data_IF_828186063071
#
_entry.id   IF_828186063071
#
_cell.length_a   1.000
_cell.length_b   1.000
_cell.length_c   1.000
_cell.angle_alpha   90.00
_cell.angle_beta   90.00
_cell.angle_gamma   90.00
#
_symmetry.space_group_name_H-M   'P 1'
#
loop_
_entity.id
_entity.type
_entity.pdbx_description
1 polymer ?
#
# COMPACT_ATOMS: atom_id res chain seq x y z
N UNK A 1 3.50 -19.77 -15.75
CA UNK A 1 3.09 -19.27 -14.41
C UNK A 1 1.97 -19.07 -14.84
N UNK A 2 0.67 -19.70 -14.01
CA UNK A 2 -0.75 -19.34 -14.25
C UNK A 2 -0.95 -18.20 -13.38
N UNK A 3 -1.61 -16.89 -14.19
CA UNK A 3 -1.76 -15.85 -13.54
C UNK A 3 -3.64 -15.42 -13.15
N UNK A 4 -3.88 -16.58 -13.40
CA UNK A 4 -5.57 -17.03 -12.65
C UNK A 4 -5.53 -17.00 -11.43
N UNK A 5 -6.46 -15.85 -11.07
CA UNK A 5 -6.51 -15.22 -9.36
C UNK A 5 -7.96 -16.38 -9.07
N UNK A 6 -7.44 -17.30 -7.66
CA UNK A 6 -8.57 -17.76 -7.39
C UNK A 6 -10.17 -16.94 -7.19
N UNK A 7 -11.13 -18.14 -7.18
CA UNK A 7 -12.71 -16.74 -6.67
C UNK A 7 -12.42 -16.38 -5.49
N UNK A 8 -11.46 -16.68 -4.35
CA UNK A 8 -11.34 -15.99 -2.85
C UNK A 8 -10.37 -14.80 -3.08
N UNK A 9 -9.53 -14.95 -4.30
CA UNK A 9 -8.11 -13.46 -4.25
C UNK A 9 -9.10 -12.45 -4.94
N UNK A 10 -10.52 -13.02 -5.86
CA UNK A 10 -10.96 -12.05 -6.64
C UNK A 10 -11.98 -11.46 -5.57
N UNK A 11 -12.65 -12.28 -5.07
CA UNK A 11 -13.99 -11.99 -3.65
C UNK A 11 -13.07 -10.79 -2.64
N UNK A 12 -11.64 -11.53 -2.12
CA UNK A 12 -11.08 -9.97 -1.52
C UNK A 12 -10.62 -9.14 -1.71
N UNK A 13 -10.05 -9.07 -2.83
CA UNK A 13 -9.99 -7.64 -3.40
C UNK A 13 -11.08 -6.94 -4.29
N UNK A 14 -12.16 -7.43 -4.19
CA UNK A 14 -13.51 -6.52 -4.33
C UNK A 14 -14.22 -6.02 -3.20
N UNK A 15 -13.55 -6.75 -2.00
CA UNK A 15 -13.73 -6.27 -0.66
C UNK A 15 -12.74 -5.10 0.01
N UNK A 16 -11.67 -5.31 -0.37
CA UNK A 16 -10.83 -3.89 -0.58
C UNK A 16 -10.78 -2.76 -1.10
N UNK A 17 -11.64 -3.03 -2.53
CA UNK A 17 -11.71 -2.15 -3.36
C UNK A 17 -12.77 -1.07 -2.88
N UNK A 18 -13.97 -2.06 -2.50
CA UNK A 18 -15.07 -1.01 -1.75
C UNK A 18 -15.10 -0.38 -0.47
N UNK A 19 -13.64 -1.14 -0.15
CA UNK A 19 -13.38 -0.15 1.78
C UNK A 19 -12.58 0.83 1.22
N UNK A 20 -11.54 1.11 0.45
CA UNK A 20 -10.79 1.89 0.10
C UNK A 20 -11.42 3.08 -0.80
N UNK A 21 -12.56 2.76 -1.52
CA UNK A 21 -13.20 3.90 -2.39
C UNK A 21 -14.26 4.56 -1.21
N UNK A 22 -14.56 4.32 -0.28
CA UNK A 22 -15.40 4.53 0.66
C UNK A 22 -14.70 5.74 1.58
N UNK A 23 -13.20 5.23 1.47
CA UNK A 23 -12.17 6.20 2.60
C UNK A 23 -10.99 7.33 1.90
N UNK A 24 -11.03 7.14 0.93
CA UNK A 24 -10.42 7.80 0.13
C UNK A 24 -11.08 9.23 -0.90
N UNK A 25 -10.83 10.37 -0.86
CA UNK A 25 -11.04 10.93 -2.03
C UNK A 25 -10.95 10.55 -3.52
N UNK A 26 -11.75 10.99 -4.39
CA UNK A 26 -12.02 10.68 -5.92
C UNK A 26 -10.71 10.66 -6.07
N UNK A 27 -10.03 11.52 -6.13
CA UNK A 27 -8.83 11.76 -7.01
C UNK A 27 -7.38 10.62 -6.40
N UNK A 28 -7.55 10.55 -5.55
CA UNK A 28 -6.43 9.62 -4.69
C UNK A 28 -7.37 8.08 -4.70
N UNK A 29 -8.10 7.73 -4.88
CA UNK A 29 -9.29 6.02 -5.09
C UNK A 29 -8.46 6.18 -6.40
N UNK A 30 -8.74 7.13 -7.22
CA UNK A 30 -8.37 6.89 -8.85
C UNK A 30 -7.06 6.69 -9.41
N UNK A 31 -6.13 7.35 -8.98
CA UNK A 31 -4.69 7.07 -8.35
C UNK A 31 -4.24 5.78 -7.80
N UNK A 32 -5.03 5.14 -6.78
CA UNK A 32 -4.85 4.04 -5.71
C UNK A 32 -5.37 2.46 -7.00
N UNK A 33 -6.48 3.27 -7.58
CA UNK A 33 -6.63 1.89 -8.36
C UNK A 33 -5.63 2.19 -9.76
N UNK A 34 -4.91 3.24 -10.03
CA UNK A 34 -4.25 3.18 -11.47
C UNK A 34 -2.50 2.35 -10.94
N UNK A 35 -2.00 2.87 -9.72
CA UNK A 35 -1.33 2.24 -9.22
C UNK A 35 -1.51 0.75 -9.40
N UNK A 36 -2.60 0.12 -8.52
CA UNK A 36 -2.33 -1.22 -8.57
C UNK A 36 -2.61 -2.10 -9.78
N UNK A 37 -3.49 -1.04 -10.49
CA UNK A 37 -3.39 -1.70 -12.20
C UNK A 37 -1.87 -1.71 -13.05
N UNK A 38 -1.22 -0.76 -12.61
CA UNK A 38 -0.14 -1.03 -12.80
C UNK A 38 1.37 -1.51 -12.29
N UNK A 39 1.20 -1.48 -11.32
CA UNK A 39 1.68 -2.98 -10.10
C UNK A 39 1.44 -4.36 -10.85
N UNK A 40 -0.07 -4.81 -11.06
CA UNK A 40 -0.57 -5.75 -11.96
C UNK A 40 0.47 -6.13 -13.41
N UNK A 41 0.15 -5.19 -13.77
CA UNK A 41 1.31 -5.33 -15.18
C UNK A 41 2.58 -5.38 -15.04
N UNK A 42 3.44 -5.10 -14.10
CA UNK A 42 4.80 -4.84 -13.40
C UNK A 42 4.77 -6.38 -12.83
N UNK A 43 4.19 -6.63 -12.09
CA UNK A 43 4.16 -7.73 -11.61
C UNK A 43 3.70 -9.42 -12.75
N UNK A 44 2.77 -9.25 -13.73
CA UNK A 44 3.40 -10.16 -14.73
C UNK A 44 4.38 -9.67 -15.77
N UNK A 45 5.33 -8.95 -16.15
CA UNK A 45 6.35 -8.90 -16.18
C UNK A 45 7.48 -9.55 -15.57
N UNK A 46 7.74 -9.12 -14.68
CA UNK A 46 8.99 -9.65 -13.61
C UNK A 46 8.51 -11.00 -12.62
N UNK A 47 7.21 -11.32 -12.36
CA UNK A 47 6.87 -13.00 -12.06
C UNK A 47 6.85 -12.75 -10.51
N UNK A 48 5.92 -11.78 -9.93
CA UNK A 48 5.62 -11.24 -8.65
C UNK A 48 4.35 -11.73 -8.55
N UNK A 49 3.44 -12.30 -7.44
CA UNK A 49 2.23 -12.79 -7.27
C UNK A 49 1.34 -11.85 -7.64
N UNK A 50 0.35 -12.30 -8.45
CA UNK A 50 -0.50 -10.94 -8.86
C UNK A 50 -1.36 -10.87 -7.89
N UNK A 51 -2.19 -11.45 -7.04
CA UNK A 51 -2.89 -10.83 -5.66
C UNK A 51 -2.18 -10.24 -5.54
N UNK A 52 -0.56 -10.35 -4.67
CA UNK A 52 0.00 -9.56 -3.52
C UNK A 52 0.00 -7.80 -4.15
N UNK A 53 0.28 -7.72 -5.60
CA UNK A 53 0.91 -6.53 -6.27
C UNK A 53 -0.40 -5.74 -6.47
N UNK A 54 -1.46 -6.39 -6.69
CA UNK A 54 -3.33 -5.55 -6.72
C UNK A 54 -3.51 -5.58 -5.32
N UNK A 55 -3.18 -6.35 -4.20
CA UNK A 55 -3.61 -5.63 -3.15
C UNK A 55 -2.58 -4.71 -2.20
N UNK A 56 -1.40 -4.62 -2.86
CA UNK A 56 -0.69 -4.10 -1.68
C UNK A 56 -0.91 -2.19 -3.12
N UNK A 57 -0.85 -2.68 -3.98
CA UNK A 57 -1.41 -1.03 -4.72
C UNK A 57 -2.32 -0.58 -4.54
N UNK A 58 -3.66 -0.91 -4.20
CA UNK A 58 -4.66 -1.41 -3.72
C UNK A 58 -4.43 -0.32 -2.15
N UNK A 59 -3.67 -0.83 -1.25
CA UNK A 59 -3.62 -0.15 0.10
C UNK A 59 -2.44 0.48 0.55
N UNK A 60 -1.76 0.80 -0.81
CA UNK A 60 -0.35 1.92 -0.64
C UNK A 60 -0.57 3.16 0.14
N UNK A 61 -1.31 3.34 -0.51
CA UNK A 61 -1.77 5.15 0.18
C UNK A 61 -3.24 5.27 1.39
N UNK A 62 -3.56 4.17 1.63
CA UNK A 62 -5.00 3.94 2.56
C UNK A 62 -4.62 4.53 3.25
N UNK A 63 -3.77 5.47 4.48
CA UNK A 63 -4.03 6.30 5.61
C UNK A 63 -3.34 7.90 4.90
N UNK A 64 -3.28 8.00 3.11
CA UNK A 64 -3.15 9.42 2.86
C UNK A 64 -4.23 10.65 3.12
N UNK A 65 -5.67 9.91 3.60
CA UNK A 65 -6.49 11.24 4.09
C UNK A 65 -6.02 11.69 5.32
N UNK A 66 -5.08 11.42 6.21
CA UNK A 66 -4.86 11.83 7.32
C UNK A 66 -3.78 13.41 7.18
N UNK A 67 -3.98 14.06 8.21
CA UNK A 67 -3.23 14.91 8.33
C UNK A 67 -2.10 14.56 9.38
N UNK A 68 -0.76 15.20 9.08
CA UNK A 68 0.34 15.45 9.54
C UNK A 68 0.64 15.16 10.98
N UNK A 69 -0.41 15.93 11.80
CA UNK A 69 -0.56 15.53 13.36
C UNK A 69 -1.10 14.68 13.81
N UNK A 70 -2.45 14.00 13.05
CA UNK A 70 -2.98 12.80 13.07
C UNK A 70 -2.20 11.36 12.90
N UNK A 71 -1.12 11.98 11.59
CA UNK A 71 -0.66 11.02 11.44
C UNK A 71 0.92 10.60 12.55
N UNK A 72 1.55 11.86 13.23
CA UNK A 72 1.97 11.40 13.99
C UNK A 72 1.16 11.06 15.42
N UNK A 73 0.48 11.71 15.75
CA UNK A 73 -0.54 11.54 17.06
C UNK A 73 -0.70 9.55 17.20
N UNK A 74 -1.46 9.37 15.53
CA UNK A 74 -1.88 8.29 15.79
C UNK A 74 -0.66 7.29 16.03
N UNK A 75 0.46 7.14 14.97
CA UNK A 75 1.71 6.40 15.37
C UNK A 75 2.35 6.44 16.75
N UNK A 76 2.28 7.56 17.06
CA UNK A 76 2.64 6.93 18.76
C UNK A 76 1.83 6.28 19.86
N UNK A 77 0.33 7.02 19.24
CA UNK A 77 -0.64 6.37 20.17
C UNK A 77 -0.46 4.89 20.04
N UNK A 78 -0.03 4.16 18.65
CA UNK A 78 -0.09 2.64 18.42
C UNK A 78 1.30 1.89 18.77
N UNK A 79 2.37 2.94 19.15
CA UNK A 79 3.28 2.44 19.44
C UNK A 79 4.65 2.37 18.49
N UNK A 80 4.40 2.79 17.03
CA UNK A 80 4.62 2.97 15.73
C UNK A 80 6.28 3.39 15.95
N UNK A 81 7.15 3.44 15.15
CA UNK A 81 8.10 3.92 16.01
C UNK A 81 8.50 4.67 14.38
N UNK A 82 8.77 6.50 15.55
CA UNK A 82 8.84 7.78 14.57
C UNK A 82 9.87 8.22 15.00
N UNK A 83 10.95 8.29 13.18
CA UNK A 83 12.07 8.65 13.21
C UNK A 83 11.79 10.26 13.40
N UNK A 84 13.82 10.91 13.68
CA UNK A 84 13.78 12.14 13.40
C UNK A 84 13.31 12.63 12.22
N UNK A 85 13.70 12.25 11.17
CA UNK A 85 13.14 12.58 9.78
C UNK A 85 11.06 12.72 9.39
N UNK A 86 10.81 11.51 10.67
CA UNK A 86 9.36 11.96 10.28
C UNK A 86 8.82 12.95 10.95
N UNK A 87 9.29 13.48 12.21
CA UNK A 87 8.79 14.27 12.84
C UNK A 87 9.30 15.57 12.03
N UNK A 88 10.14 15.99 11.73
CA UNK A 88 10.56 16.90 10.59
C UNK A 88 8.81 16.71 9.00
N UNK A 89 9.33 15.77 8.57
CA UNK A 89 8.45 15.38 7.38
C UNK A 89 7.43 14.35 7.37
N UNK A 90 6.20 14.62 8.66
CA UNK A 90 5.16 14.01 9.10
C UNK A 90 4.44 13.23 7.71
N UNK A 91 4.33 13.93 6.66
CA UNK A 91 3.45 13.16 4.92
C UNK A 91 4.03 11.89 5.09
N UNK A 92 5.38 11.43 5.21
CA UNK A 92 6.18 10.31 5.45
C UNK A 92 5.73 9.02 5.94
N UNK A 93 4.97 9.30 7.01
CA UNK A 93 4.16 8.51 8.27
C UNK A 93 3.16 7.65 7.35
N UNK A 94 2.33 8.29 6.82
CA UNK A 94 1.42 7.53 5.95
C UNK A 94 1.91 6.13 5.37
N UNK A 95 3.08 5.72 4.61
CA UNK A 95 3.64 4.50 4.50
C UNK A 95 3.72 3.74 5.59
N UNK A 96 3.96 4.25 6.29
CA UNK A 96 3.83 2.95 8.20
C UNK A 96 2.56 2.69 8.60
N UNK A 97 2.14 4.06 8.62
CA UNK A 97 0.60 4.00 9.34
C UNK A 97 0.02 3.19 8.17
N UNK A 98 -0.20 3.30 6.97
CA UNK A 98 -0.99 2.62 6.29
C UNK A 98 -0.44 1.21 6.11
N UNK A 99 0.69 0.65 5.96
CA UNK A 99 0.96 -0.86 6.54
C UNK A 99 0.27 -1.16 7.68
N UNK A 100 0.48 -0.60 8.81
CA UNK A 100 -0.33 -0.73 10.10
C UNK A 100 -2.02 -0.95 9.91
N UNK A 101 -2.49 0.08 9.31
CA UNK A 101 -4.03 -0.03 9.08
C UNK A 101 -4.43 -1.06 8.04
N UNK A 102 -3.80 -1.50 7.18
CA UNK A 102 -3.73 -2.60 6.17
C UNK A 102 -3.53 -3.69 6.92
N UNK A 103 -2.85 -3.93 8.07
CA UNK A 103 -3.00 -5.44 9.00
C UNK A 103 -4.27 -5.58 9.54
N UNK A 104 -4.68 -4.06 10.13
CA UNK A 104 -5.53 -4.05 11.58
C UNK A 104 -7.18 -3.80 10.85
N UNK A 105 -7.07 -2.81 9.66
CA UNK A 105 -8.12 -2.73 9.35
C UNK A 105 -8.59 -3.27 8.07
N UNK A 106 -7.56 -3.65 7.28
CA UNK A 106 -8.01 -4.60 6.15
C UNK A 106 -7.70 -5.94 5.97
N UNK A 107 -7.12 -6.44 7.30
CA UNK A 107 -6.70 -7.99 7.31
C UNK A 107 -5.67 -8.87 6.54
N UNK A 108 -4.98 -7.43 5.81
CA UNK A 108 -3.61 -8.59 5.52
C UNK A 108 -2.92 -8.74 6.59
N UNK A 109 -2.35 -9.84 6.29
CA UNK A 109 -0.94 -10.97 7.26
C UNK A 109 -0.41 -11.20 6.40
N UNK A 110 -0.26 -11.14 5.03
CA UNK A 110 1.08 -10.66 4.36
C UNK A 110 1.94 -10.28 4.27
N UNK A 111 3.55 -10.40 5.05
CA UNK A 111 4.20 -9.65 5.49
C UNK A 111 4.91 -9.08 4.06
N UNK A 112 5.44 -9.81 3.24
CA UNK A 112 5.61 -8.88 1.77
C UNK A 112 4.74 -7.73 1.40
N UNK A 113 2.94 -8.01 1.15
CA UNK A 113 2.17 -6.99 1.15
C UNK A 113 2.34 -5.85 2.21
N UNK A 114 2.83 -5.72 3.65
CA UNK A 114 2.70 -5.15 4.43
C UNK A 114 4.05 -4.12 4.36
N UNK A 115 5.35 -4.87 4.05
CA UNK A 115 6.40 -4.14 3.27
C UNK A 115 6.51 -3.77 2.45
N UNK A 116 5.39 -3.87 1.55
CA UNK A 116 5.49 -2.95 0.25
C UNK A 116 4.91 -1.80 0.49
N UNK A 117 4.08 -1.47 1.02
CA UNK A 117 3.31 -0.30 1.74
C UNK A 117 4.10 0.26 2.48
N UNK A 118 4.52 -0.68 3.55
CA UNK A 118 5.88 0.33 4.58
C UNK A 118 6.55 1.50 3.75
N UNK A 119 7.54 0.61 3.20
CA UNK A 119 8.56 1.46 2.11
C UNK A 119 7.89 2.25 1.04
N UNK A 120 6.88 2.18 0.51
CA UNK A 120 6.83 2.53 -0.90
C UNK A 120 7.02 4.27 -1.55
N UNK A 121 7.42 4.78 0.14
CA UNK A 121 7.57 6.66 -0.11
C UNK A 121 8.92 6.58 -0.37
N UNK A 122 9.72 5.89 0.38
CA UNK A 122 11.37 5.83 0.68
C UNK A 122 12.12 5.30 0.17
N UNK A 123 11.46 3.80 -0.25
CA UNK A 123 12.34 2.31 -0.44
C UNK A 123 12.69 2.22 0.99
N UNK A 124 13.51 1.24 0.84
CA UNK A 124 14.46 0.79 2.16
C UNK A 124 16.29 -0.23 1.10
N UNK A 125 16.86 -0.57 2.35
CA UNK A 125 17.84 -1.19 1.37
C UNK A 125 17.07 -2.79 1.66
N UNK A 126 17.54 -3.53 0.37
CA UNK A 126 17.51 -4.57 -0.32
C UNK A 126 15.83 -5.03 -0.46
N UNK A 127 14.96 -3.91 -0.95
CA UNK A 127 13.64 -4.27 -1.35
C UNK A 127 13.27 -5.40 -2.07
N UNK A 128 12.51 -6.30 -1.78
CA UNK A 128 11.64 -7.53 -2.18
C UNK A 128 11.10 -7.27 -3.67
N UNK A 129 10.84 -7.76 -4.39
CA UNK A 129 10.57 -7.81 -5.88
C UNK A 129 9.25 -6.71 -5.94
N UNK A 130 8.11 -7.29 -5.00
CA UNK A 130 7.30 -6.27 -4.76
C UNK A 130 7.09 -4.79 -4.62
N UNK A 131 8.04 -4.76 -2.96
CA UNK A 131 8.76 -3.42 -2.78
C UNK A 131 8.80 -2.50 -4.12
N UNK A 132 9.80 -3.45 -5.21
CA UNK A 132 10.47 -2.30 -6.00
C UNK A 132 8.89 -2.43 -6.96
N UNK A 133 8.23 -3.20 -7.14
CA UNK A 133 6.91 -3.15 -8.10
C UNK A 133 5.87 -2.24 -7.51
N UNK A 134 5.95 -2.02 -6.38
CA UNK A 134 5.04 -1.03 -5.91
C UNK A 134 5.49 0.38 -5.86
N UNK A 135 6.77 0.28 -4.99
CA UNK A 135 7.91 1.91 -5.49
C UNK A 135 7.44 2.94 -6.40
N UNK A 136 8.00 1.59 -7.59
CA UNK A 136 7.89 1.74 -8.88
C UNK A 136 6.17 2.31 -9.77
N UNK A 137 5.69 1.60 -9.48
CA UNK A 137 4.25 1.50 -10.18
C UNK A 137 3.27 2.99 -9.14
N UNK A 138 3.66 3.38 -8.25
CA UNK A 138 3.12 4.52 -7.22
C UNK A 138 3.98 5.95 -8.26
N UNK A 139 4.99 5.77 -9.04
CA UNK A 139 5.56 6.82 -9.86
C UNK A 139 5.03 7.04 -11.29
N UNK A 140 4.48 6.19 -11.74
CA UNK A 140 4.60 5.79 -13.00
C UNK A 140 3.37 5.32 -13.72
N UNK A 141 2.32 5.35 -12.67
CA UNK A 141 0.91 4.86 -12.99
C UNK A 141 0.23 6.07 -13.97
N UNK A 142 -1.12 5.91 -14.98
CA UNK A 142 -0.94 7.29 -15.98
C UNK A 142 -1.75 8.11 -15.71
#
# INVERSE_FOLDING_TARGET
>A
MDYLLSKEEISQLSILEKKVKAELKDSRYRHTVSVAHCAAALSMVHGAPLFKALAAGLLHDCAKCYTDDELLSKCRKKGLPVREIEEVNPSLLHSKYGAYLAKEKYGITDDEILSAIECHTTGKPAMSLLDKIIFTADYIEP
#
